data_IF_578391686928
#
_entry.id   IF_578391686928
#
_cell.length_a   1.000
_cell.length_b   1.000
_cell.length_c   1.000
_cell.angle_alpha   90.00
_cell.angle_beta   90.00
_cell.angle_gamma   90.00
#
_symmetry.space_group_name_H-M   'P 1'
#
loop_
_entity.id
_entity.type
_entity.pdbx_description
1 polymer ?
#
# COMPACT_ATOMS: atom_id res chain seq x y z
N UNK A 1 46.93 -47.63 3.22
CA UNK A 1 47.04 -46.06 3.36
C UNK A 1 45.75 -45.45 2.84
N UNK A 2 44.29 -45.73 3.07
CA UNK A 2 43.22 -45.27 2.08
C UNK A 2 42.06 -45.21 3.17
N UNK A 3 42.19 -45.08 4.37
CA UNK A 3 41.25 -44.95 5.43
C UNK A 3 40.67 -43.25 5.93
N UNK A 4 41.45 -42.46 5.73
CA UNK A 4 41.53 -41.05 6.24
C UNK A 4 41.32 -40.09 4.95
N UNK A 5 41.18 -40.85 3.29
CA UNK A 5 40.52 -39.94 2.49
C UNK A 5 38.47 -39.79 2.39
N UNK A 6 38.32 -40.95 2.86
CA UNK A 6 37.04 -41.36 2.94
C UNK A 6 36.14 -40.60 3.67
N UNK A 7 36.88 -40.29 5.28
CA UNK A 7 36.25 -39.59 6.02
C UNK A 7 36.23 -38.04 5.39
N UNK A 8 37.14 -37.19 4.74
CA UNK A 8 37.40 -36.24 4.72
C UNK A 8 36.45 -35.98 3.32
N UNK A 9 35.98 -36.91 2.62
CA UNK A 9 34.96 -36.62 1.19
C UNK A 9 33.49 -36.79 1.91
N UNK A 10 33.38 -37.46 2.92
CA UNK A 10 32.02 -37.99 3.76
C UNK A 10 31.71 -36.28 4.79
N UNK A 11 32.67 -35.90 5.11
CA UNK A 11 32.14 -33.89 5.62
C UNK A 11 32.31 -32.98 4.60
N UNK A 12 32.94 -33.04 3.14
CA UNK A 12 32.90 -32.13 2.26
C UNK A 12 31.37 -32.22 1.61
N UNK A 13 30.39 -33.75 1.01
CA UNK A 13 29.39 -33.46 0.58
C UNK A 13 28.47 -33.18 2.14
N UNK A 14 28.54 -33.72 3.56
CA UNK A 14 27.47 -32.89 4.15
C UNK A 14 27.26 -31.63 4.49
N UNK A 15 28.36 -31.27 4.07
CA UNK A 15 28.87 -29.81 4.90
C UNK A 15 28.19 -29.08 3.06
N UNK A 16 27.98 -29.57 1.91
CA UNK A 16 27.49 -28.92 0.93
C UNK A 16 25.90 -29.17 0.81
N UNK A 17 25.41 -30.64 1.31
CA UNK A 17 24.42 -30.78 1.30
C UNK A 17 23.64 -30.12 2.51
N UNK A 18 23.95 -29.06 3.59
CA UNK A 18 23.67 -28.36 4.37
C UNK A 18 23.51 -27.08 3.78
N UNK A 19 24.69 -26.85 3.29
CA UNK A 19 24.32 -25.32 2.49
C UNK A 19 23.58 -25.24 1.31
N UNK A 20 23.41 -26.24 0.64
CA UNK A 20 21.96 -26.40 -0.26
C UNK A 20 20.58 -26.39 0.23
N UNK A 21 20.88 -26.90 1.30
CA UNK A 21 18.94 -27.04 2.24
C UNK A 21 19.27 -25.51 2.44
N UNK A 22 20.24 -24.62 3.19
CA UNK A 22 19.91 -23.37 3.76
C UNK A 22 19.38 -22.28 3.01
N UNK A 23 20.77 -22.83 1.43
CA UNK A 23 20.10 -21.21 0.79
C UNK A 23 18.99 -22.02 -0.04
N UNK A 24 18.74 -23.29 0.28
CA UNK A 24 17.45 -23.53 -0.79
C UNK A 24 16.04 -23.10 0.08
N UNK A 25 16.23 -23.04 1.63
CA UNK A 25 15.64 -22.84 2.06
C UNK A 25 15.27 -21.13 2.49
N UNK A 26 16.85 -20.48 2.06
CA UNK A 26 16.41 -18.66 2.50
C UNK A 26 15.82 -18.19 0.77
N UNK A 27 15.77 -18.96 -0.23
CA UNK A 27 15.01 -18.64 -1.23
C UNK A 27 14.16 -18.70 -0.75
N UNK A 28 13.36 -20.36 -0.66
CA UNK A 28 12.36 -20.43 -0.50
C UNK A 28 11.42 -19.60 0.82
N UNK A 29 12.12 -18.75 1.61
CA UNK A 29 11.72 -17.82 2.77
C UNK A 29 11.47 -16.53 1.97
N UNK A 30 12.00 -16.28 1.13
CA UNK A 30 12.28 -14.66 0.58
C UNK A 30 11.16 -15.15 -1.11
N UNK A 31 10.61 -16.50 -1.38
CA UNK A 31 9.92 -16.26 -1.80
C UNK A 31 8.50 -16.09 -1.49
N UNK A 32 8.74 -17.00 -0.42
CA UNK A 32 6.72 -16.37 0.57
C UNK A 32 6.76 -15.45 1.25
N UNK A 33 7.45 -14.32 1.51
CA UNK A 33 8.00 -13.33 1.86
C UNK A 33 7.84 -12.49 1.04
N UNK A 34 8.18 -12.61 -0.85
CA UNK A 34 7.68 -11.72 -1.74
C UNK A 34 5.99 -11.61 -1.97
N UNK A 35 5.29 -12.84 -1.77
CA UNK A 35 3.83 -12.65 -2.20
C UNK A 35 3.48 -12.99 -1.08
N UNK A 36 3.09 -12.02 -0.17
CA UNK A 36 2.11 -11.75 1.13
C UNK A 36 1.76 -10.17 0.75
N UNK A 37 0.28 -10.29 0.58
CA UNK A 37 -0.16 -9.22 -0.24
C UNK A 37 -0.31 -8.25 0.78
N UNK A 38 -0.80 -6.89 0.80
CA UNK A 38 -0.95 -6.19 1.63
C UNK A 38 -2.78 -6.03 2.16
N UNK A 39 -3.29 -6.22 1.34
CA UNK A 39 -4.71 -6.92 1.46
C UNK A 39 -5.13 -7.69 0.56
N UNK A 40 -6.08 -8.63 0.73
CA UNK A 40 -6.57 -9.84 0.11
C UNK A 40 -5.87 -11.14 0.12
N UNK A 41 -6.73 -12.20 0.53
CA UNK A 41 -5.98 -13.48 0.08
C UNK A 41 -5.94 -13.87 -1.39
N UNK A 42 -6.19 -13.22 -2.14
CA UNK A 42 -5.51 -12.76 -3.67
C UNK A 42 -5.87 -11.20 -3.79
N UNK A 43 -4.34 -11.11 -3.99
CA UNK A 43 -3.94 -9.89 -4.74
C UNK A 43 -4.79 -8.84 -5.52
N UNK A 44 -5.39 -9.73 -6.45
CA UNK A 44 -6.19 -9.18 -7.56
C UNK A 44 -7.04 -8.34 -7.50
N UNK A 45 -8.13 -9.16 -6.25
CA UNK A 45 -9.27 -8.61 -6.10
C UNK A 45 -9.25 -7.08 -5.64
N UNK A 46 -8.01 -7.01 -5.05
CA UNK A 46 -8.18 -4.84 -5.08
C UNK A 46 -8.09 -4.29 -5.53
N UNK A 47 -7.62 -4.69 -7.21
CA UNK A 47 -7.60 -3.38 -8.19
C UNK A 47 -8.56 -2.97 -8.79
N UNK A 48 -9.86 -3.57 -8.62
CA UNK A 48 -11.03 -3.45 -9.32
C UNK A 48 -11.90 -2.58 -9.01
N UNK A 49 -12.26 -1.87 -9.29
CA UNK A 49 -13.79 -0.77 -8.53
C UNK A 49 -14.70 -1.59 -8.14
N UNK A 50 -14.91 -1.98 -7.20
CA UNK A 50 -16.40 -2.28 -6.12
C UNK A 50 -17.07 -1.56 -5.06
N UNK A 51 -17.99 -1.05 -5.02
CA UNK A 51 -18.80 -0.37 -4.23
C UNK A 51 -20.34 -1.04 -4.16
N UNK A 52 -20.30 -1.45 -2.76
CA UNK A 52 -21.52 -2.52 -2.21
C UNK A 52 -22.31 -1.75 -1.01
N UNK A 53 -23.13 -0.67 -1.32
CA UNK A 53 -23.50 0.22 0.18
C UNK A 53 -24.75 -0.76 1.25
N UNK A 54 -24.61 -2.22 0.79
CA UNK A 54 -25.57 -3.12 1.75
C UNK A 54 -24.52 -3.85 2.90
N UNK A 55 -23.32 -3.90 2.19
CA UNK A 55 -22.19 -4.33 3.18
C UNK A 55 -22.13 -4.23 4.12
N UNK A 56 -21.57 -4.89 5.58
CA UNK A 56 -21.24 -4.66 6.89
C UNK A 56 -20.01 -4.84 6.35
N UNK A 57 -19.05 -4.06 7.30
CA UNK A 57 -17.74 -4.15 7.56
C UNK A 57 -17.64 -5.09 8.99
N UNK A 58 -16.18 -5.50 8.78
CA UNK A 58 -16.12 -6.38 10.28
C UNK A 58 -14.39 -5.84 10.62
N UNK A 59 -14.45 -5.17 11.63
CA UNK A 59 -12.76 -5.01 11.64
C UNK A 59 -12.58 -5.15 13.62
N UNK A 60 -11.35 -5.90 13.33
CA UNK A 60 -11.07 -6.52 15.11
C UNK A 60 -12.24 -7.14 15.69
N UNK A 61 -13.51 -8.12 14.93
CA UNK A 61 -14.35 -8.43 15.25
C UNK A 61 -15.63 -7.39 15.49
N UNK A 62 -15.39 -5.88 15.22
CA UNK A 62 -16.25 -5.24 15.59
C UNK A 62 -17.09 -5.01 14.24
N UNK A 63 -18.39 -4.99 14.45
CA UNK A 63 -19.47 -4.85 13.03
C UNK A 63 -19.36 -3.50 12.95
N UNK A 64 -19.50 -2.75 11.61
CA UNK A 64 -19.09 -1.41 11.11
C UNK A 64 -19.69 -0.74 10.12
N UNK A 65 -20.37 0.07 9.74
CA UNK A 65 -21.25 1.00 8.72
C UNK A 65 -20.44 1.61 7.70
N UNK A 66 -19.97 0.81 6.86
CA UNK A 66 -19.13 1.58 6.01
C UNK A 66 -20.52 2.51 5.33
N UNK A 67 -19.23 3.73 4.90
CA UNK A 67 -19.73 5.06 3.72
C UNK A 67 -20.50 4.18 2.79
N UNK A 68 -21.49 5.45 2.24
CA UNK A 68 -22.46 5.02 0.83
C UNK A 68 -21.52 5.79 0.25
N UNK A 69 -21.08 5.09 -0.97
CA UNK A 69 -20.35 5.60 -2.09
C UNK A 69 -21.28 5.60 -2.84
N UNK A 70 -21.40 7.27 -3.61
CA UNK A 70 -21.53 6.82 -5.12
C UNK A 70 -20.68 7.61 -5.86
N UNK A 71 -20.72 7.06 -7.14
CA UNK A 71 -19.83 6.88 -8.21
C UNK A 71 -20.37 7.80 -9.34
N UNK A 72 -21.36 8.39 -9.28
CA UNK A 72 -22.16 9.22 -9.95
C UNK A 72 -21.69 10.97 -10.03
N UNK A 73 -21.52 10.43 -8.45
CA UNK A 73 -21.09 12.32 -7.65
C UNK A 73 -20.06 12.78 -8.00
N UNK A 74 -20.23 13.44 -8.87
CA UNK A 74 -18.97 14.51 -9.44
C UNK A 74 -18.39 15.50 -8.17
N UNK A 75 -17.10 15.51 -8.16
CA UNK A 75 -16.32 16.34 -7.38
C UNK A 75 -17.03 17.21 -7.90
N UNK A 76 -17.19 18.13 -6.79
CA UNK A 76 -17.49 19.52 -7.13
C UNK A 76 -16.10 20.30 -6.92
N UNK A 77 -15.17 19.74 -6.71
CA UNK A 77 -13.84 20.23 -6.53
C UNK A 77 -13.86 21.11 -8.19
N UNK A 78 -13.17 22.43 -8.22
CA UNK A 78 -13.28 22.83 -9.53
C UNK A 78 -11.70 22.40 -9.80
N UNK A 79 -11.54 21.75 -10.86
CA UNK A 79 -10.78 21.90 -11.80
C UNK A 79 -10.44 23.57 -12.28
N UNK A 80 -9.96 24.14 -11.78
CA UNK A 80 -9.69 25.78 -11.89
C UNK A 80 -9.04 25.71 -13.34
N UNK A 81 -9.13 25.60 -14.56
CA UNK A 81 -8.90 25.95 -15.78
C UNK A 81 -8.29 26.93 -16.18
N UNK A 82 -7.67 27.68 -15.22
CA UNK A 82 -7.55 29.48 -15.26
C UNK A 82 -6.61 29.59 -14.20
N UNK A 83 -5.82 29.14 -12.96
CA UNK A 83 -5.06 29.51 -12.63
C UNK A 83 -3.62 29.08 -12.81
N UNK A 84 -2.86 30.21 -13.58
CA UNK A 84 -1.14 29.55 -13.80
C UNK A 84 -0.47 30.30 -12.94
N UNK A 85 -0.09 28.88 -12.20
CA UNK A 85 1.52 28.18 -11.45
C UNK A 85 1.51 27.30 -10.57
N UNK A 86 2.28 27.04 -9.92
CA UNK A 86 4.05 26.57 -10.33
C UNK A 86 3.73 25.28 -10.97
N UNK A 87 4.12 25.04 -12.08
CA UNK A 87 4.56 23.62 -12.46
C UNK A 87 5.93 22.59 -11.93
N UNK A 88 5.58 22.57 -10.31
CA UNK A 88 6.50 22.07 -10.01
C UNK A 88 6.13 20.37 -9.69
N UNK A 89 7.20 19.77 -9.43
CA UNK A 89 7.09 18.04 -9.09
C UNK A 89 6.31 17.87 -8.14
N UNK A 90 5.36 17.11 -8.08
CA UNK A 90 3.94 16.31 -6.78
C UNK A 90 5.15 15.53 -6.23
N UNK A 91 5.25 15.45 -5.35
CA UNK A 91 5.86 14.65 -4.43
C UNK A 91 5.28 14.40 -2.53
N UNK A 92 5.50 13.06 -2.12
CA UNK A 92 4.35 12.70 -1.08
C UNK A 92 5.75 12.22 0.00
N UNK A 93 5.62 11.94 0.62
CA UNK A 93 6.49 12.02 2.04
C UNK A 93 6.08 11.38 3.20
N UNK A 94 6.08 10.13 3.54
CA UNK A 94 5.01 9.58 4.52
C UNK A 94 6.61 8.79 5.80
N UNK A 95 6.54 9.50 6.66
CA UNK A 95 7.52 9.53 7.93
C UNK A 95 6.98 8.35 8.87
N UNK A 96 7.29 7.35 8.58
CA UNK A 96 6.52 6.00 9.88
C UNK A 96 6.95 6.92 10.97
N UNK A 97 8.11 7.20 11.42
CA UNK A 97 8.32 8.00 13.11
C UNK A 97 7.07 8.40 13.51
N UNK A 98 6.78 9.37 12.75
CA UNK A 98 6.12 10.68 13.43
C UNK A 98 4.83 10.52 12.81
N UNK A 99 4.41 9.08 12.45
CA UNK A 99 3.47 8.69 11.70
C UNK A 99 2.65 10.18 10.92
N UNK A 100 3.19 10.67 9.63
CA UNK A 100 2.41 12.15 9.14
C UNK A 100 2.96 12.01 8.30
N UNK A 101 2.37 12.57 7.15
CA UNK A 101 2.15 12.41 5.30
C UNK A 101 2.01 14.29 5.23
N UNK A 102 3.31 13.88 4.28
CA UNK A 102 3.39 15.50 3.56
C UNK A 102 3.48 15.11 2.33
N UNK A 103 2.60 16.60 1.80
CA UNK A 103 2.30 16.15 0.36
C UNK A 103 3.28 17.56 -0.53
N UNK A 104 3.60 17.79 -1.33
CA UNK A 104 4.03 19.21 -2.20
C UNK A 104 4.24 19.11 -3.04
N UNK A 105 4.06 20.45 -3.94
CA UNK A 105 3.67 21.01 -5.15
C UNK A 105 5.30 21.66 -5.52
N UNK A 106 6.27 21.33 -6.11
CA UNK A 106 7.80 21.88 -5.92
C UNK A 106 7.88 21.95 -4.85
N UNK A 107 8.00 23.37 -4.29
CA UNK A 107 8.37 24.16 -2.61
C UNK A 107 7.21 24.29 -1.82
N UNK A 108 6.41 24.59 -2.82
CA UNK A 108 4.55 24.25 -1.79
C UNK A 108 4.18 23.31 -0.97
N UNK A 109 3.71 24.17 0.60
CA UNK A 109 3.01 22.63 1.14
C UNK A 109 1.88 22.20 0.89
N UNK A 110 1.20 21.06 0.03
CA UNK A 110 -0.07 21.18 0.06
C UNK A 110 -0.95 19.83 0.84
N UNK A 111 -0.75 19.33 1.58
CA UNK A 111 -1.36 18.91 2.48
C UNK A 111 -0.10 17.91 3.58
N UNK A 112 -0.54 18.79 4.67
CA UNK A 112 0.42 17.71 5.59
C UNK A 112 -0.95 17.06 6.92
N UNK A 113 -0.65 15.82 7.08
CA UNK A 113 -1.84 15.31 7.90
C UNK A 113 -1.47 13.97 8.56
N UNK A 114 -2.19 12.89 9.50
CA UNK A 114 -2.01 12.38 10.30
C UNK A 114 -2.28 11.11 8.95
N UNK A 115 -1.32 9.96 9.74
CA UNK A 115 -1.41 8.80 9.00
C UNK A 115 -1.29 7.58 9.94
N UNK A 116 -1.73 6.70 9.98
CA UNK A 116 -1.67 5.12 10.23
C UNK A 116 -1.00 3.99 9.89
N UNK A 117 0.50 3.44 9.60
CA UNK A 117 0.96 2.49 8.99
C UNK A 117 0.28 0.99 9.30
N UNK A 118 1.84 0.15 8.63
CA UNK A 118 1.56 -0.97 9.15
C UNK A 118 2.04 -1.43 10.69
N UNK A 119 1.11 -2.01 11.26
CA UNK A 119 1.05 -2.42 12.43
C UNK A 119 1.77 -4.10 11.89
N UNK A 120 0.48 -4.89 11.92
CA UNK A 120 0.64 -6.33 11.62
C UNK A 120 1.59 -6.97 10.22
N UNK A 121 1.70 -6.05 9.59
CA UNK A 121 2.85 -6.06 8.63
C UNK A 121 3.07 -4.52 7.85
N UNK A 122 4.54 -4.68 8.37
CA UNK A 122 5.22 -3.40 8.14
C UNK A 122 5.29 -2.61 6.68
N UNK A 123 4.74 -1.18 6.37
CA UNK A 123 4.81 -0.72 5.60
C UNK A 123 6.44 -0.93 4.75
N UNK A 124 6.87 -1.07 3.64
CA UNK A 124 7.91 -1.31 2.98
C UNK A 124 8.49 0.39 2.97
N UNK A 125 9.73 0.27 2.93
CA UNK A 125 10.23 1.48 3.07
C UNK A 125 10.75 1.97 1.40
N UNK A 126 11.22 3.29 1.12
CA UNK A 126 11.48 3.85 -0.08
C UNK A 126 10.56 4.59 -0.87
N UNK A 127 11.48 4.86 -2.00
CA UNK A 127 10.66 5.44 -3.19
C UNK A 127 10.27 4.43 -4.05
N UNK A 128 8.79 5.45 -4.37
CA UNK A 128 7.99 4.62 -4.51
C UNK A 128 6.91 5.30 -5.88
N UNK A 129 6.07 5.61 -6.79
CA UNK A 129 5.03 5.74 -7.40
C UNK A 129 3.89 5.09 -7.50
N UNK A 130 2.65 5.68 -7.08
CA UNK A 130 1.41 6.13 -7.55
C UNK A 130 1.00 5.54 -8.86
N UNK A 131 0.94 3.79 -9.14
CA UNK A 131 0.54 3.28 -10.58
C UNK A 131 -0.71 3.32 -10.68
N UNK A 132 -1.73 3.10 -9.95
CA UNK A 132 -3.28 3.31 -10.26
C UNK A 132 -4.09 3.83 -9.17
N UNK A 133 -4.77 4.69 -9.18
CA UNK A 133 -5.71 4.93 -8.59
C UNK A 133 -7.28 4.34 -8.62
N UNK A 134 -7.82 4.44 -7.70
CA UNK A 134 -9.70 3.08 -7.68
C UNK A 134 -10.15 4.06 -6.42
N UNK A 135 -11.64 4.73 -7.10
CA UNK A 135 -12.63 5.56 -6.38
C UNK A 135 -12.88 4.66 -4.72
N UNK A 136 -12.98 3.26 -5.08
CA UNK A 136 -13.73 1.83 -3.72
C UNK A 136 -13.60 1.05 -4.29
N UNK A 137 -12.83 0.38 -3.70
CA UNK A 137 -13.16 -1.04 -3.46
C UNK A 137 -13.22 -1.67 -2.05
N UNK A 138 -13.24 -2.91 -2.33
CA UNK A 138 -13.50 -3.95 -1.11
C UNK A 138 -12.14 -4.28 -1.05
N UNK A 139 -11.43 -4.37 0.17
CA UNK A 139 -10.30 -4.61 0.87
C UNK A 139 -10.58 -6.21 2.10
N UNK A 140 -10.28 -7.17 2.39
CA UNK A 140 -10.52 -8.07 2.79
C UNK A 140 -9.05 -9.02 3.72
N UNK A 141 -8.68 -9.61 4.45
CA UNK A 141 -7.69 -9.99 4.85
C UNK A 141 -7.17 -10.39 6.74
N UNK A 142 -6.12 -10.43 6.83
CA UNK A 142 -5.74 -10.83 8.11
C UNK A 142 -6.08 -12.61 8.33
N UNK A 143 -6.17 -12.90 9.89
CA UNK A 143 -6.82 -14.30 10.25
C UNK A 143 -7.03 -13.98 11.52
N UNK A 144 -8.17 -14.93 12.17
CA UNK A 144 -8.16 -14.65 13.42
C UNK A 144 -8.78 -13.71 13.94
N UNK A 145 -7.63 -13.13 15.17
CA UNK A 145 -8.57 -11.85 15.68
C UNK A 145 -7.80 -10.54 15.06
N UNK A 146 -7.14 -10.73 13.94
CA UNK A 146 -6.58 -9.47 13.03
C UNK A 146 -7.69 -9.53 11.58
N UNK A 147 -8.32 -10.28 11.43
CA UNK A 147 -9.14 -10.60 9.97
C UNK A 147 -9.90 -9.24 10.36
N UNK A 148 -10.04 -8.59 8.49
CA UNK A 148 -10.89 -7.77 8.69
C UNK A 148 -11.72 -8.09 7.49
N UNK A 149 -12.72 -7.18 6.98
CA UNK A 149 -13.52 -7.17 5.87
C UNK A 149 -14.31 -5.66 5.62
N UNK A 150 -13.54 -5.19 4.86
CA UNK A 150 -13.50 -3.54 4.64
C UNK A 150 -14.61 -3.75 3.12
N UNK A 151 -15.65 -2.97 2.68
CA UNK A 151 -16.21 -3.19 1.76
C UNK A 151 -15.90 -1.64 1.82
N UNK A 152 -16.08 -0.70 0.02
CA UNK A 152 -15.96 0.29 0.11
C UNK A 152 -14.97 1.26 0.88
N UNK A 153 -13.62 0.54 0.59
CA UNK A 153 -12.26 1.25 0.89
C UNK A 153 -12.36 2.11 0.04
N UNK A 154 -12.60 3.88 0.35
CA UNK A 154 -12.62 4.92 -0.43
C UNK A 154 -11.20 5.26 -0.77
N UNK A 155 -11.21 5.99 -1.83
CA UNK A 155 -9.70 7.07 -1.88
C UNK A 155 -8.48 6.28 -2.59
N UNK A 156 -8.62 5.13 -3.11
CA UNK A 156 -7.43 4.23 -2.78
C UNK A 156 -6.48 4.39 -3.88
N UNK A 157 -5.14 4.72 -3.94
CA UNK A 157 -3.70 5.27 -4.56
C UNK A 157 -2.83 3.78 -4.17
N UNK A 158 -2.71 3.12 -5.46
CA UNK A 158 -1.90 1.92 -5.26
C UNK A 158 -0.33 2.71 -5.71
N UNK A 159 0.94 2.00 -5.26
CA UNK A 159 1.89 2.38 -5.20
C UNK A 159 2.82 1.18 -5.14
N UNK A 160 4.44 1.10 -5.98
CA UNK A 160 4.75 -0.14 -6.35
C UNK A 160 6.16 0.45 -6.62
N UNK A 161 7.18 -0.24 -6.75
CA UNK A 161 8.59 0.36 -7.51
C UNK A 161 9.01 -1.12 -7.98
N UNK A 162 10.17 -1.11 -7.92
CA UNK A 162 11.19 -2.10 -8.50
C UNK A 162 11.59 -2.74 -8.11
N UNK A 163 10.99 -3.20 -6.96
CA UNK A 163 11.69 -4.04 -5.54
C UNK A 163 10.41 -4.50 -4.94
N UNK A 164 9.77 -4.16 -5.16
CA UNK A 164 7.86 -4.32 -4.23
C UNK A 164 6.71 -3.86 -5.63
N UNK A 165 6.30 -5.28 -5.88
CA UNK A 165 5.99 -5.70 -6.94
C UNK A 165 4.14 -5.22 -6.88
N UNK A 166 3.74 -4.51 -8.07
CA UNK A 166 2.53 -3.58 -7.89
C UNK A 166 1.50 -4.60 -7.67
N UNK A 167 1.72 -6.08 -7.59
CA UNK A 167 0.31 -7.22 -7.32
C UNK A 167 0.65 -7.20 -5.42
N UNK A 168 1.54 -6.58 -4.71
CA UNK A 168 1.90 -6.13 -3.79
C UNK A 168 0.47 -5.75 -3.20
N UNK A 169 0.08 -5.00 -3.48
CA UNK A 169 -1.34 -4.29 -3.35
C UNK A 169 -1.51 -3.01 -2.12
N UNK A 170 0.43 -2.72 -2.23
CA UNK A 170 0.30 -1.78 -1.23
C UNK A 170 -0.20 0.06 -1.73
N UNK A 171 -0.84 0.49 -0.74
CA UNK A 171 -1.43 1.92 -1.20
C UNK A 171 -1.83 2.63 0.14
N UNK A 172 -1.92 4.00 -0.31
CA UNK A 172 -2.75 5.20 0.49
C UNK A 172 -4.27 4.76 0.18
N UNK A 173 -5.12 5.03 1.36
CA UNK A 173 -6.30 5.17 1.46
C UNK A 173 -7.13 5.47 2.72
N UNK A 174 -8.58 6.21 2.35
CA UNK A 174 -9.39 6.11 3.72
C UNK A 174 -9.93 5.03 4.41
N UNK A 175 -10.05 5.83 5.39
CA UNK A 175 -10.06 4.81 6.46
C UNK A 175 -11.31 4.97 7.23
N UNK A 176 -12.29 3.95 7.31
CA UNK A 176 -13.68 4.69 8.27
C UNK A 176 -13.86 3.72 9.23
N UNK A 177 -13.01 2.52 9.24
CA UNK A 177 -12.97 1.31 10.72
C UNK A 177 -12.37 1.81 11.82
N UNK A 178 -11.67 2.94 11.65
CA UNK A 178 -10.71 3.41 13.11
C UNK A 178 -10.21 5.19 12.93
N UNK A 179 -10.49 5.57 14.14
CA UNK A 179 -9.62 6.73 13.75
C UNK A 179 -8.37 7.22 14.49
N UNK A 180 -7.67 5.97 14.80
CA UNK A 180 -6.18 6.09 15.10
C UNK A 180 -4.82 6.44 14.74
N UNK A 181 -5.39 7.76 13.84
CA UNK A 181 -4.19 8.48 13.32
C UNK A 181 -3.39 9.01 13.78
N UNK A 182 -2.02 8.86 13.87
CA UNK A 182 -0.87 8.88 14.46
C UNK A 182 0.03 7.90 15.03
N UNK A 183 -0.67 6.69 14.90
CA UNK A 183 0.09 5.19 15.34
C UNK A 183 -0.34 4.21 14.50
N UNK A 184 0.45 3.36 14.30
CA UNK A 184 0.49 1.89 13.52
C UNK A 184 -0.93 1.13 13.38
N UNK A 185 -1.59 1.02 12.94
CA UNK A 185 -2.84 0.13 13.08
C UNK A 185 -3.54 -0.47 11.48
N UNK A 186 -2.40 -0.88 10.45
CA UNK A 186 -2.37 -1.28 8.94
C UNK A 186 -2.08 -2.98 9.03
N UNK A 187 -2.43 -3.20 7.98
CA UNK A 187 -1.39 -4.62 7.54
C UNK A 187 -0.82 -4.26 6.35
N UNK A 188 -0.28 -2.93 6.39
CA UNK A 188 0.86 -2.72 5.83
C UNK A 188 0.49 -1.22 5.07
N UNK A 189 -0.59 -0.96 4.23
CA UNK A 189 -1.40 0.46 3.77
C UNK A 189 -0.90 1.88 4.33
N UNK A 190 -0.86 2.60 3.96
CA UNK A 190 -1.07 4.27 4.68
C UNK A 190 -2.37 4.76 4.32
N UNK A 191 -3.19 4.37 5.85
CA UNK A 191 -4.10 5.01 6.22
C UNK A 191 -4.23 6.18 6.86
N UNK A 192 -5.59 7.22 5.90
CA UNK A 192 -5.59 7.98 6.08
C UNK A 192 -6.89 8.56 6.51
N UNK A 193 -7.44 9.96 7.12
CA UNK A 193 -8.62 10.18 7.50
C UNK A 193 -9.15 10.26 5.73
N UNK A 194 -10.70 10.18 5.67
CA UNK A 194 -11.10 10.19 4.18
C UNK A 194 -11.12 11.35 3.47
N UNK A 195 -11.04 12.34 4.48
CA UNK A 195 -10.95 14.07 3.77
C UNK A 195 -10.02 13.71 3.55
N UNK A 196 -8.66 13.53 4.08
CA UNK A 196 -7.44 14.15 3.78
C UNK A 196 -7.28 12.74 2.14
N UNK A 197 -7.30 11.95 2.34
CA UNK A 197 -7.89 10.72 1.13
C UNK A 197 -7.83 11.24 -0.35
N UNK A 198 -9.13 11.88 -0.02
CA UNK A 198 -9.94 12.17 -0.98
C UNK A 198 -9.12 13.76 -1.61
N UNK A 199 -8.81 14.73 -1.17
CA UNK A 199 -7.91 15.81 -1.05
C UNK A 199 -6.86 15.43 -2.25
N UNK A 200 -6.17 14.16 -1.40
CA UNK A 200 -4.36 14.03 -2.26
C UNK A 200 -5.09 13.02 -3.26
N UNK A 201 -5.87 12.15 -3.39
CA UNK A 201 -6.62 11.18 -4.86
C UNK A 201 -6.47 11.93 -5.86
N UNK A 202 -7.30 13.49 -5.98
CA UNK A 202 -7.65 14.30 -6.83
C UNK A 202 -6.48 15.04 -7.07
N UNK A 203 -5.56 15.34 -6.16
CA UNK A 203 -4.42 16.00 -6.62
C UNK A 203 -2.81 15.39 -7.32
N UNK A 204 -3.15 14.19 -6.44
CA UNK A 204 -2.45 13.08 -6.95
C UNK A 204 -2.47 12.23 -8.60
N UNK A 205 -1.15 12.18 -9.39
CA UNK A 205 -1.11 11.55 -10.44
C UNK A 205 -0.84 9.84 -10.26
N UNK A 206 -1.30 9.42 -11.18
CA UNK A 206 -2.17 9.49 -12.41
C UNK A 206 -3.17 10.07 -12.34
N UNK A 207 -3.63 10.93 -13.36
CA UNK A 207 -4.67 11.97 -13.32
C UNK A 207 -6.33 10.41 -13.65
N UNK A 208 -7.03 10.59 -12.66
CA UNK A 208 -8.06 9.60 -13.24
C UNK A 208 -9.59 10.62 -13.16
N UNK A 209 -10.12 9.86 -14.41
CA UNK A 209 -11.33 10.17 -14.97
C UNK A 209 -12.51 9.25 -14.08
N UNK A 210 -13.51 10.00 -13.18
CA UNK A 210 -14.07 9.71 -11.86
C UNK A 210 -14.42 8.39 -12.03
N UNK A 211 -14.50 7.39 -13.20
CA UNK A 211 -14.57 5.88 -12.80
C UNK A 211 -14.35 5.64 -13.30
N UNK A 212 -12.58 5.67 -14.15
CA UNK A 212 -11.41 4.69 -14.56
C UNK A 212 -10.15 4.67 -14.21
N UNK A 213 -9.68 3.34 -13.35
CA UNK A 213 -8.28 3.12 -13.08
C UNK A 213 -8.11 3.62 -14.19
N UNK A 214 -6.62 4.47 -14.24
CA UNK A 214 -5.96 4.96 -15.94
C UNK A 214 -4.88 4.22 -14.70
N UNK A 215 -4.07 3.41 -15.26
CA UNK A 215 -2.45 3.01 -14.91
C UNK A 215 -1.57 4.32 -15.04
N UNK A 216 -0.44 4.82 -14.37
CA UNK A 216 0.52 5.61 -15.14
C UNK A 216 1.31 4.70 -16.38
N UNK A 217 1.93 5.54 -16.83
CA UNK A 217 2.69 5.20 -17.89
C UNK A 217 3.61 5.80 -17.86
N UNK A 218 4.49 5.51 -18.91
CA UNK A 218 6.32 6.21 -19.28
C UNK A 218 6.13 7.61 -19.21
N UNK A 219 5.10 8.07 -20.06
CA UNK A 219 5.01 9.44 -20.10
C UNK A 219 3.89 10.19 -18.94
N UNK A 220 3.37 9.94 -18.17
CA UNK A 220 2.88 10.06 -16.72
C UNK A 220 3.05 8.84 -15.40
N UNK A 221 4.27 8.68 -14.80
CA UNK A 221 4.99 7.68 -14.08
C UNK A 221 3.98 7.26 -12.91
N UNK A 222 3.43 9.00 -12.70
CA UNK A 222 2.15 8.97 -11.12
C UNK A 222 3.29 9.20 -10.13
N UNK A 223 2.70 10.25 -9.33
CA UNK A 223 3.25 10.98 -8.18
C UNK A 223 4.38 9.97 -7.90
N UNK A 224 5.75 10.81 -7.40
CA UNK A 224 6.75 10.11 -6.02
C UNK A 224 6.11 10.15 -4.92
N UNK A 225 6.48 8.75 -4.27
CA UNK A 225 6.24 8.96 -2.69
C UNK A 225 7.51 8.18 -2.26
N UNK A 226 7.66 8.82 -0.87
CA UNK A 226 8.99 8.34 -0.12
C UNK A 226 8.76 7.89 0.89
N UNK A 227 8.79 6.82 1.21
CA UNK A 227 8.57 6.45 2.86
C UNK A 227 9.67 5.89 3.61
N UNK A 228 9.95 6.80 4.64
CA UNK A 228 11.29 6.74 5.55
C UNK A 228 10.76 6.62 7.08
N UNK A 229 11.76 6.26 7.78
CA UNK A 229 11.48 6.05 9.44
C UNK A 229 11.24 4.84 9.84
N UNK A 230 10.67 4.27 11.08
CA UNK A 230 10.39 3.15 11.91
C UNK A 230 9.39 3.62 12.69
N UNK A 231 8.26 2.54 12.24
CA UNK A 231 7.02 2.64 12.90
C UNK A 231 6.96 2.19 14.52
N UNK A 232 6.54 3.14 15.16
CA UNK A 232 6.44 2.93 16.69
C UNK A 232 5.95 1.36 17.18
#
# INVERSE_FOLDING_TARGET
MTRKKLKKFRFLFIGIFIAVISLGGFVLKKYFENHRCANTLSCEESFIVSVNNDEKAIFNGIVIDPPDIDLAQKSAEPHVLGSESPKGEKRIYVDLTTQTLKAYEGDTLFLETKISSGKWAPTPLGDFRIWTKIRAAKMSGGKGADYYYLPNVPYIMFFSNSEIASSRGFALHGTYWHNNFGHAMSHGCVNLRITDARKLYYWAEPFTTENESKPATKDSPGTLITIYGKAP
#
